data_IF_287791971958
#
_entry.id   IF_287791971958
#
_cell.length_a   1.000
_cell.length_b   1.000
_cell.length_c   1.000
_cell.angle_alpha   90.00
_cell.angle_beta   90.00
_cell.angle_gamma   90.00
#
_symmetry.space_group_name_H-M   'P 1'
#
loop_
_entity.id
_entity.type
_entity.pdbx_description
1 polymer ?
#
# COMPACT_ATOMS: atom_id res chain seq x y z
N UNK A 1 12.56 5.74 0.05
CA UNK A 1 11.94 4.30 -0.03
C UNK A 1 10.67 4.52 0.02
N UNK A 2 10.04 3.83 -0.94
CA UNK A 2 8.20 3.45 -0.82
C UNK A 2 7.93 3.21 0.30
N UNK A 3 6.73 3.67 0.82
CA UNK A 3 6.08 3.12 2.07
C UNK A 3 4.61 3.20 1.83
N UNK A 4 4.24 2.27 1.88
CA UNK A 4 2.87 2.25 1.96
C UNK A 4 1.95 1.73 2.96
N UNK A 5 1.61 2.74 3.55
CA UNK A 5 0.37 2.71 4.32
C UNK A 5 -1.14 2.66 4.56
N UNK A 6 -1.65 1.68 4.90
CA UNK A 6 -3.01 1.15 4.84
C UNK A 6 -3.58 1.83 6.12
N UNK A 7 -4.69 2.26 6.17
CA UNK A 7 -5.59 2.20 7.37
C UNK A 7 -6.65 2.18 7.52
N UNK A 8 -7.63 1.63 8.13
CA UNK A 8 -8.54 0.37 7.79
C UNK A 8 -9.53 0.43 9.13
N UNK A 9 -10.52 0.18 8.61
CA UNK A 9 -11.60 0.60 9.65
C UNK A 9 -11.63 -0.90 10.75
N UNK A 10 -12.10 -1.34 11.53
CA UNK A 10 -11.56 -2.52 12.20
C UNK A 10 -13.05 -3.73 11.97
N UNK A 11 -13.89 -2.91 11.29
CA UNK A 11 -15.12 -3.71 11.02
C UNK A 11 -14.76 -4.76 9.46
N UNK A 12 -13.40 -3.85 8.65
CA UNK A 12 -13.25 -5.37 7.96
C UNK A 12 -12.63 -6.42 8.49
N UNK A 13 -11.69 -6.65 9.40
CA UNK A 13 -11.38 -7.54 10.21
C UNK A 13 -12.48 -8.99 9.58
N UNK A 14 -13.44 -9.09 10.01
CA UNK A 14 -14.46 -9.92 9.55
C UNK A 14 -14.64 -10.58 8.21
N UNK A 15 -14.07 -9.61 7.07
CA UNK A 15 -14.56 -9.43 5.81
C UNK A 15 -13.34 -10.19 4.96
N UNK A 16 -11.81 -9.46 5.63
CA UNK A 16 -10.72 -9.96 4.61
C UNK A 16 -9.53 -10.21 5.54
N UNK A 17 -8.56 -10.85 5.59
CA UNK A 17 -7.29 -10.97 5.60
C UNK A 17 -6.51 -10.41 5.99
N UNK A 18 -6.26 -9.32 6.63
CA UNK A 18 -4.91 -7.70 6.38
C UNK A 18 -3.60 -8.82 5.79
N UNK A 19 -2.87 -9.73 6.40
CA UNK A 19 -1.76 -10.22 6.36
C UNK A 19 -1.68 -10.47 4.30
N UNK A 20 -2.89 -11.19 3.81
CA UNK A 20 -2.95 -11.33 2.78
C UNK A 20 -3.09 -9.98 1.77
N UNK A 21 -3.87 -8.76 2.30
CA UNK A 21 -3.80 -7.14 1.65
C UNK A 21 -2.20 -6.67 1.70
N UNK A 22 -1.74 -7.15 1.97
CA UNK A 22 -0.40 -5.89 2.46
C UNK A 22 0.85 -7.05 1.70
N UNK A 23 0.67 -8.07 1.46
CA UNK A 23 0.91 -9.28 0.46
C UNK A 23 0.89 -8.87 -1.00
N UNK A 24 -0.53 -8.69 -1.54
CA UNK A 24 -0.80 -8.04 -2.67
C UNK A 24 -0.55 -7.07 -2.85
N UNK A 25 -0.41 -5.89 -2.16
CA UNK A 25 0.45 -4.85 -2.18
C UNK A 25 2.05 -4.82 -2.49
N UNK A 26 2.33 -5.91 -2.05
CA UNK A 26 3.65 -5.51 -1.47
C UNK A 26 4.39 -6.38 -3.26
N UNK A 27 3.75 -7.41 -3.08
CA UNK A 27 3.96 -7.98 -4.93
C UNK A 27 3.47 -7.17 -5.99
N UNK A 28 2.41 -6.49 -6.16
CA UNK A 28 2.29 -5.21 -6.76
C UNK A 28 3.05 -4.16 -7.17
N UNK A 29 3.79 -3.91 -6.27
CA UNK A 29 4.44 -3.35 -6.36
C UNK A 29 6.19 -3.33 -6.89
N UNK A 30 6.27 -4.60 -6.78
CA UNK A 30 7.61 -5.45 -6.98
C UNK A 30 7.53 -5.40 -8.46
N UNK A 31 6.32 -5.62 -8.99
CA UNK A 31 5.55 -5.92 -10.53
C UNK A 31 5.75 -4.72 -11.36
N UNK A 32 5.84 -3.47 -10.53
CA UNK A 32 5.80 -2.46 -11.10
C UNK A 32 7.16 -1.85 -11.88
N UNK A 33 8.46 -2.52 -10.99
CA UNK A 33 9.77 -2.20 -11.33
C UNK A 33 10.36 -1.50 -10.89
N UNK A 34 9.94 0.10 -10.41
CA UNK A 34 9.95 1.30 -10.17
C UNK A 34 10.80 1.33 -8.79
N UNK A 35 10.26 0.44 -8.21
CA UNK A 35 11.18 0.63 -6.96
C UNK A 35 12.23 -0.45 -6.66
N UNK A 36 13.37 0.53 -5.83
CA UNK A 36 14.21 -0.88 -5.49
C UNK A 36 13.46 -1.90 -3.93
N UNK A 37 13.77 -2.76 -4.41
CA UNK A 37 13.31 -4.44 -3.34
C UNK A 37 13.27 -4.11 -2.17
N UNK A 38 14.49 -3.66 -1.49
CA UNK A 38 14.88 -3.69 -0.08
C UNK A 38 14.38 -2.04 0.31
N UNK A 39 13.33 -1.08 -0.51
CA UNK A 39 13.27 0.04 -0.14
C UNK A 39 11.63 -0.38 0.49
N UNK A 40 10.87 -0.98 -0.48
CA UNK A 40 9.23 -1.32 -0.33
C UNK A 40 8.98 -1.98 1.20
N UNK A 41 7.64 -1.04 1.32
CA UNK A 41 7.37 -1.57 2.99
C UNK A 41 5.95 -1.08 2.43
N UNK A 42 5.56 -2.49 3.42
CA UNK A 42 3.69 -2.08 3.30
C UNK A 42 3.39 -2.87 4.54
N UNK A 43 2.58 -1.98 5.08
CA UNK A 43 2.12 -1.80 6.49
C UNK A 43 0.42 -1.66 6.70
N UNK A 44 -0.44 -2.31 7.59
CA UNK A 44 -1.70 -2.34 7.59
C UNK A 44 -1.86 -1.71 8.92
N UNK A 45 -2.61 -0.80 9.45
CA UNK A 45 -2.90 0.00 11.01
C UNK A 45 -4.55 -0.57 11.34
N UNK A 46 -5.00 -1.06 11.86
CA UNK A 46 -6.49 -1.17 12.54
C UNK A 46 -6.93 0.15 13.24
N UNK A 47 -7.85 0.83 12.34
CA UNK A 47 -8.56 2.03 13.08
C UNK A 47 -9.94 1.05 14.18
N UNK A 48 -9.53 1.56 15.56
CA UNK A 48 -10.19 1.16 16.20
C UNK A 48 -11.81 1.69 16.42
N UNK A 49 -11.25 3.13 16.22
CA UNK A 49 -12.36 4.21 16.21
C UNK A 49 -12.27 5.18 14.94
N UNK A 50 -13.72 4.74 14.67
CA UNK A 50 -13.71 5.46 13.43
C UNK A 50 -14.96 6.11 13.35
N UNK A 51 -15.36 6.73 12.22
CA UNK A 51 -16.86 6.65 11.61
C UNK A 51 -16.66 7.01 10.39
N UNK A 52 -17.90 6.41 9.87
CA UNK A 52 -18.18 6.84 8.09
C UNK A 52 -19.78 7.64 7.61
N UNK A 53 -19.56 8.50 7.04
CA UNK A 53 -20.81 9.05 6.24
C UNK A 53 -21.78 9.63 7.38
N UNK A 54 -22.85 8.86 7.69
CA UNK A 54 -23.93 9.42 8.56
C UNK A 54 -23.33 8.69 10.01
N UNK A 55 -22.42 7.76 10.17
CA UNK A 55 -22.76 6.93 11.39
C UNK A 55 -23.08 5.66 11.42
N UNK A 56 -23.42 4.89 10.31
CA UNK A 56 -23.78 3.71 10.44
C UNK A 56 -22.79 2.87 10.24
N UNK A 57 -22.90 1.80 11.70
CA UNK A 57 -21.70 0.82 11.91
C UNK A 57 -21.11 -0.19 10.68
N UNK A 58 -22.00 -0.35 10.27
CA UNK A 58 -21.62 -1.46 8.65
C UNK A 58 -20.73 -0.22 7.46
N UNK A 59 -20.70 0.97 7.47
CA UNK A 59 -19.84 1.63 6.34
C UNK A 59 -18.46 1.07 7.10
N UNK A 60 -17.67 0.62 5.78
CA UNK A 60 -16.03 0.62 5.90
C UNK A 60 -14.89 1.19 5.26
N UNK A 61 -13.84 1.31 5.40
CA UNK A 61 -13.14 2.02 4.54
C UNK A 61 -12.05 1.48 4.05
N UNK A 62 -10.84 1.61 3.69
CA UNK A 62 -9.66 1.44 3.40
C UNK A 62 -9.21 2.45 2.69
N UNK A 63 -8.11 3.22 2.98
CA UNK A 63 -7.71 4.24 2.59
C UNK A 63 -5.63 3.58 2.71
N UNK A 64 -5.14 3.68 1.62
CA UNK A 64 -3.63 3.62 1.31
C UNK A 64 -3.32 5.14 0.96
N UNK A 65 -2.06 5.61 1.35
CA UNK A 65 -1.04 6.12 1.10
C UNK A 65 0.36 5.40 0.88
N UNK A 66 0.76 6.07 -0.54
CA UNK A 66 2.29 5.68 -1.20
C UNK A 66 2.94 6.89 -0.69
N UNK A 67 3.88 6.72 -0.14
CA UNK A 67 4.96 8.00 0.10
C UNK A 67 5.86 7.53 -0.20
N UNK A 68 6.80 7.93 -1.04
CA UNK A 68 8.15 7.46 -1.85
C UNK A 68 8.70 9.34 -2.27
N UNK A 69 10.30 8.81 -2.74
CA UNK A 69 10.71 9.89 -2.97
C UNK A 69 11.00 10.56 -4.03
N UNK A 70 11.00 11.47 -4.56
CA UNK A 70 11.27 12.50 -5.48
C UNK A 70 12.16 11.52 -6.56
N UNK A 71 12.07 12.12 -8.34
CA UNK A 71 12.67 11.67 -9.16
C UNK A 71 12.12 10.84 -9.90
N UNK A 72 10.87 10.03 -10.09
CA UNK A 72 10.25 9.19 -11.01
C UNK A 72 9.27 10.72 -11.73
N UNK A 73 9.00 10.29 -12.85
CA UNK A 73 8.21 11.57 -13.47
C UNK A 73 6.63 10.91 -13.68
N UNK A 74 5.43 12.00 -13.17
CA UNK A 74 4.40 11.67 -13.50
C UNK A 74 3.92 10.19 -14.25
N UNK A 75 4.07 10.50 -15.41
CA UNK A 75 3.70 9.41 -16.45
C UNK A 75 4.18 7.99 -15.58
N UNK A 76 5.55 7.79 -15.19
CA UNK A 76 5.51 6.96 -14.54
C UNK A 76 4.51 6.41 -13.09
N UNK A 77 4.81 7.29 -12.38
CA UNK A 77 3.93 7.25 -10.77
C UNK A 77 3.01 6.83 -11.43
N UNK A 78 1.83 7.58 -12.54
CA UNK A 78 0.46 7.12 -12.88
C UNK A 78 0.44 5.92 -13.57
N UNK A 79 1.11 5.26 -14.37
CA UNK A 79 1.55 3.75 -14.46
C UNK A 79 1.60 2.58 -13.33
N UNK A 80 2.27 3.40 -12.10
CA UNK A 80 2.71 2.50 -11.19
C UNK A 80 1.50 2.44 -10.39
N UNK A 81 1.65 3.04 -10.23
CA UNK A 81 -0.45 3.60 -9.17
C UNK A 81 -1.59 2.58 -9.89
N UNK A 82 -1.66 2.69 -11.02
CA UNK A 82 -2.49 1.94 -11.88
C UNK A 82 -2.79 0.52 -11.38
N UNK A 83 -1.78 0.34 -12.20
CA UNK A 83 -1.47 -1.43 -11.82
C UNK A 83 -1.83 -1.87 -10.13
N UNK A 84 -1.11 -0.84 -8.83
CA UNK A 84 -1.21 -1.31 -7.93
C UNK A 84 -2.68 -1.19 -7.44
N UNK A 85 -3.39 -0.11 -7.87
CA UNK A 85 -4.46 0.35 -7.64
C UNK A 85 -5.77 -1.00 -8.09
N UNK A 86 -5.41 -1.58 -8.98
CA UNK A 86 -6.03 -2.75 -9.68
C UNK A 86 -6.13 -3.92 -9.14
N UNK A 87 -4.89 -3.84 -8.46
CA UNK A 87 -4.50 -5.24 -7.58
C UNK A 87 -4.90 -5.31 -6.71
N UNK A 88 -5.33 -4.29 -6.20
CA UNK A 88 -5.68 -3.90 -5.04
C UNK A 88 -7.19 -4.28 -4.94
N UNK A 89 -7.70 -3.58 -5.74
CA UNK A 89 -9.41 -3.06 -5.73
C UNK A 89 -9.73 -4.63 -6.30
N UNK A 90 -9.58 -5.06 -7.29
CA UNK A 90 -9.42 -6.65 -7.66
C UNK A 90 -9.46 -7.85 -6.48
N UNK A 91 -8.73 -7.57 -5.53
CA UNK A 91 -8.56 -8.94 -4.34
C UNK A 91 -9.75 -8.26 -3.56
N UNK A 92 -9.72 -6.75 -3.66
CA UNK A 92 -11.39 -6.41 -2.46
C UNK A 92 -12.51 -6.71 -3.26
N UNK A 93 -13.17 -6.80 -4.33
CA UNK A 93 -14.13 -7.04 -5.09
C UNK A 93 -15.16 -8.02 -4.03
N UNK A 94 -14.81 -8.93 -3.40
CA UNK A 94 -15.61 -9.45 -2.81
C UNK A 94 -15.76 -8.77 -1.42
N UNK A 95 -15.46 -8.15 -0.81
CA UNK A 95 -15.61 -6.90 0.24
C UNK A 95 -16.91 -5.52 -0.78
N UNK A 96 -16.56 -5.51 -1.90
CA UNK A 96 -17.72 -4.37 -2.15
C UNK A 96 -18.78 -5.21 -2.62
N UNK A 97 -18.74 -6.71 -2.84
CA UNK A 97 -19.98 -7.18 -3.02
C UNK A 97 -21.14 -7.72 -1.72
N UNK A 98 -20.19 -7.48 -0.79
CA UNK A 98 -20.70 -8.16 0.44
C UNK A 98 -21.24 -6.74 1.35
N UNK A 99 -20.69 -5.74 1.16
CA UNK A 99 -20.52 -4.70 1.88
C UNK A 99 -21.16 -3.28 1.18
N UNK A 100 -20.82 -2.22 2.13
CA UNK A 100 -20.68 -0.63 1.55
C UNK A 100 -19.33 -0.12 2.12
N UNK A 101 -18.54 0.01 1.16
CA UNK A 101 -17.12 0.00 1.69
C UNK A 101 -16.03 1.32 0.38
N UNK A 102 -15.79 1.77 1.46
CA UNK A 102 -14.93 2.91 0.78
C UNK A 102 -13.38 2.77 0.30
N UNK A 103 -12.93 2.46 -0.83
CA UNK A 103 -11.06 2.14 -1.24
C UNK A 103 -10.85 3.36 -1.55
N UNK A 104 -9.89 3.67 -1.44
CA UNK A 104 -8.84 4.76 -1.66
C UNK A 104 -7.59 4.78 -1.72
N UNK A 105 -6.73 5.40 -2.54
CA UNK A 105 -5.21 5.38 -2.53
C UNK A 105 -5.11 6.59 -3.10
N UNK A 106 -3.74 7.23 -2.69
CA UNK A 106 -3.15 8.50 -3.06
C UNK A 106 -1.35 8.21 -2.90
N UNK A 107 -0.57 9.13 -3.56
CA UNK A 107 0.78 9.03 -3.82
C UNK A 107 1.26 10.50 -3.20
N UNK A 108 2.22 10.23 -2.29
CA UNK A 108 2.14 11.74 -1.65
C UNK A 108 3.93 11.79 -1.81
N UNK A 109 4.92 12.94 -2.74
CA UNK A 109 6.18 12.69 -3.00
C UNK A 109 7.37 13.10 -1.58
N UNK A 110 7.81 12.70 -1.30
CA UNK A 110 9.00 13.67 -0.20
C UNK A 110 9.58 14.30 -0.72
N UNK A 111 9.64 15.50 0.23
CA UNK A 111 10.93 16.69 0.05
C UNK A 111 12.21 15.85 -0.16
N UNK A 112 13.38 15.56 -0.79
CA UNK A 112 14.46 14.92 -0.87
C UNK A 112 15.04 15.88 0.31
N UNK A 113 15.02 17.42 0.24
CA UNK A 113 15.99 17.88 0.98
C UNK A 113 15.87 17.65 2.70
N UNK A 114 14.51 17.14 3.02
CA UNK A 114 14.25 16.56 4.42
C UNK A 114 13.90 15.55 4.74
N UNK A 115 14.59 14.56 3.84
CA UNK A 115 14.19 13.04 3.99
C UNK A 115 15.73 12.34 4.15
N UNK A 116 15.78 11.65 4.89
CA UNK A 116 16.61 11.07 5.17
C UNK A 116 16.60 9.72 5.47
N UNK A 117 17.81 8.63 4.95
CA UNK A 117 17.59 7.11 5.18
C UNK A 117 18.62 6.30 5.37
N UNK A 118 18.41 5.43 6.01
CA UNK A 118 19.56 4.46 6.28
C UNK A 118 19.06 2.83 6.15
N UNK A 119 19.74 2.03 5.24
CA UNK A 119 18.84 0.56 4.58
C UNK A 119 20.00 -0.20 4.24
N UNK A 120 20.11 -1.22 5.08
CA UNK A 120 21.16 -2.83 4.84
C UNK A 120 20.23 -3.41 4.13
N UNK A 121 19.02 -3.55 4.13
CA UNK A 121 18.05 -4.34 3.25
C UNK A 121 18.68 -4.57 2.37
N UNK A 122 19.24 -3.44 1.07
CA UNK A 122 19.41 -3.73 0.21
C UNK A 122 20.88 -5.18 0.04
N UNK A 123 22.05 -4.43 1.11
CA UNK A 123 23.10 -5.58 0.73
C UNK A 123 22.46 -7.19 1.14
N UNK A 124 21.45 -7.27 1.81
CA UNK A 124 20.98 -8.72 2.92
C UNK A 124 20.58 -9.55 1.26
N UNK A 125 19.99 -8.68 0.00
CA UNK A 125 19.53 -9.20 -1.41
C UNK A 125 20.32 -9.39 -2.19
N UNK A 126 21.59 -8.07 -2.20
CA UNK A 126 22.63 -8.54 -2.83
C UNK A 126 23.29 -9.62 -2.56
N UNK A 127 23.48 -9.98 -1.33
CA UNK A 127 24.05 -11.39 -0.72
C UNK A 127 23.51 -12.49 -0.82
N UNK A 128 22.01 -12.96 -1.15
CA UNK A 128 21.09 -13.81 -1.86
C UNK A 128 21.08 -13.79 -3.08
N UNK A 129 21.17 -12.65 -3.77
CA UNK A 129 21.31 -12.98 -5.26
C UNK A 129 22.78 -13.36 -5.87
N UNK A 130 23.91 -13.13 -4.91
CA UNK A 130 25.20 -13.53 -5.22
C UNK A 130 24.99 -15.25 -4.92
N UNK A 131 24.75 -15.65 -4.18
CA UNK A 131 24.58 -17.53 -3.66
C UNK A 131 23.08 -18.38 -4.22
N UNK A 132 22.56 -17.33 -4.63
CA UNK A 132 20.87 -17.93 -5.15
C UNK A 132 21.37 -18.03 -6.35
#
# INVERSE_FOLDING_TARGET
MPHFTIEYSANLDGLVDMSKVVEVVRKAAIETGIFPLGGIRVRAIKCEHFAVADGNPDFSFLDMVLRLGDGRDLPTRRKAGEHIFEALSAYLDPVFAQSKFALSFDMQINDKETSWKRNNIHDALKLVAAHG
#
